data_IF_333567368087
#
_entry.id   IF_333567368087
#
_cell.length_a   1.000
_cell.length_b   1.000
_cell.length_c   1.000
_cell.angle_alpha   90.00
_cell.angle_beta   90.00
_cell.angle_gamma   90.00
#
_symmetry.space_group_name_H-M   'P 1'
#
loop_
_entity.id
_entity.type
_entity.pdbx_description
1 polymer ?
#
# COMPACT_ATOMS: atom_id res chain seq x y z
N UNK A 1 -7.78 20.26 14.13
CA UNK A 1 -7.33 19.27 13.27
C UNK A 1 -7.60 20.00 12.37
N UNK A 2 -7.87 20.83 11.67
CA UNK A 2 -8.41 21.43 10.11
C UNK A 2 -7.38 22.83 9.50
N UNK A 3 -7.14 23.51 10.61
CA UNK A 3 -6.93 24.84 10.33
C UNK A 3 -5.32 24.85 9.82
N UNK A 4 -4.48 24.19 10.40
CA UNK A 4 -3.01 24.36 9.65
C UNK A 4 -3.13 23.43 8.30
N UNK A 5 -3.88 22.56 7.91
CA UNK A 5 -4.05 21.94 6.59
C UNK A 5 -5.01 23.08 5.95
N UNK A 6 -5.81 23.80 6.48
CA UNK A 6 -6.25 24.93 5.16
C UNK A 6 -5.43 26.14 5.18
N UNK A 7 -4.62 26.34 6.29
CA UNK A 7 -3.50 27.57 5.81
C UNK A 7 -2.44 26.54 5.01
N UNK A 8 -2.12 25.81 4.63
CA UNK A 8 -1.11 25.14 4.13
C UNK A 8 -1.86 24.75 2.73
N UNK A 9 -3.07 24.17 2.63
CA UNK A 9 -3.72 24.72 1.23
C UNK A 9 -3.44 25.95 0.57
N UNK A 10 -4.04 26.92 1.03
CA UNK A 10 -4.14 28.55 0.81
C UNK A 10 -2.70 29.13 0.49
N UNK A 11 -1.59 28.94 1.43
CA UNK A 11 -0.29 29.20 1.03
C UNK A 11 0.54 28.58 -0.01
N UNK A 12 0.38 27.33 0.39
CA UNK A 12 1.24 26.60 -0.84
C UNK A 12 1.04 25.82 -2.05
N UNK A 13 -0.99 26.06 -2.43
CA UNK A 13 -1.38 25.52 -3.65
C UNK A 13 -1.02 23.94 -3.45
N UNK A 14 -1.76 23.68 -2.18
CA UNK A 14 -1.53 21.66 -2.27
C UNK A 14 -3.10 21.29 -1.79
N UNK A 15 -3.16 20.53 -2.49
CA UNK A 15 -4.44 19.19 -2.34
C UNK A 15 -4.36 18.05 -2.07
N UNK A 16 -5.75 17.60 -1.40
CA UNK A 16 -5.52 15.99 -0.84
C UNK A 16 -6.28 15.28 -1.95
N UNK A 17 -6.04 14.31 -2.17
CA UNK A 17 -6.85 13.53 -2.16
C UNK A 17 -6.52 12.13 -2.01
N UNK A 18 -8.00 11.45 -1.16
CA UNK A 18 -7.95 9.98 -0.48
C UNK A 18 -8.57 9.47 -1.80
N UNK A 19 -7.80 8.13 -2.15
CA UNK A 19 -8.39 7.18 -2.53
C UNK A 19 -8.40 5.65 -1.74
N UNK A 20 -9.90 5.47 -2.06
CA UNK A 20 -10.08 4.35 -1.16
C UNK A 20 -9.73 2.92 -2.03
N UNK A 21 -10.08 1.74 -1.49
CA UNK A 21 -9.50 0.84 -1.91
C UNK A 21 -10.26 0.28 -3.13
N UNK A 22 -12.01 0.46 -3.07
CA UNK A 22 -12.93 0.26 -4.15
C UNK A 22 -12.41 0.82 -5.64
N UNK A 23 -11.70 1.90 -5.60
CA UNK A 23 -11.72 3.07 -6.42
C UNK A 23 -10.05 2.24 -7.07
N UNK A 24 -9.43 2.06 -6.58
CA UNK A 24 -7.93 1.02 -7.20
C UNK A 24 -8.12 0.55 -8.78
N UNK A 25 -9.30 0.26 -9.21
CA UNK A 25 -9.05 -0.40 -10.18
C UNK A 25 -9.01 0.93 -11.35
N UNK A 26 -9.44 2.50 -10.76
CA UNK A 26 -9.21 3.38 -11.78
C UNK A 26 -8.28 4.32 -11.79
N UNK A 27 -7.45 3.78 -11.13
CA UNK A 27 -6.28 4.46 -10.01
C UNK A 27 -5.27 4.97 -12.07
N UNK A 28 -5.40 4.06 -12.89
CA UNK A 28 -4.57 4.59 -13.75
C UNK A 28 -5.64 5.49 -14.95
N UNK A 29 -6.77 5.82 -14.64
CA UNK A 29 -7.37 6.79 -15.59
C UNK A 29 -7.16 8.14 -14.19
N UNK A 30 -7.13 7.99 -12.90
CA UNK A 30 -6.95 9.33 -11.88
C UNK A 30 -5.63 9.70 -12.13
N UNK A 31 -4.80 8.81 -12.00
CA UNK A 31 -3.24 9.50 -12.52
C UNK A 31 -3.06 10.48 -13.92
N UNK A 32 -4.02 9.29 -15.21
CA UNK A 32 -3.73 10.15 -15.71
C UNK A 32 -4.52 11.72 -16.12
N UNK A 33 -5.70 11.67 -15.12
CA UNK A 33 -5.78 13.24 -14.82
C UNK A 33 -5.08 14.16 -14.53
N UNK A 34 -4.77 13.48 -13.25
CA UNK A 34 -3.72 14.04 -12.15
C UNK A 34 -2.53 14.70 -12.41
N UNK A 35 -1.75 13.82 -14.01
CA UNK A 35 -0.85 14.47 -14.19
C UNK A 35 -0.82 15.54 -15.32
N UNK A 36 -2.07 15.93 -15.61
CA UNK A 36 -1.99 17.18 -16.22
C UNK A 36 -2.39 18.51 -15.59
N UNK A 37 -2.36 18.29 -13.82
CA UNK A 37 -2.53 19.12 -12.66
C UNK A 37 -1.11 19.53 -12.16
N UNK A 38 -0.56 20.94 -12.46
CA UNK A 38 0.10 21.71 -11.97
C UNK A 38 0.84 21.57 -10.60
N UNK A 39 -0.52 21.49 -9.58
CA UNK A 39 -0.86 21.34 -8.30
C UNK A 39 -0.11 20.81 -7.68
N UNK A 40 0.61 20.76 -6.65
CA UNK A 40 0.92 19.73 -5.60
C UNK A 40 -0.13 18.66 -5.01
N UNK A 41 0.16 17.68 -5.02
CA UNK A 41 -1.11 16.75 -4.28
C UNK A 41 -0.51 15.66 -3.57
N UNK A 42 -1.03 15.59 -2.29
CA UNK A 42 -0.65 14.57 -1.35
C UNK A 42 -1.88 13.55 -1.84
N UNK A 43 -1.37 12.28 -1.90
CA UNK A 43 -2.01 11.20 -2.20
C UNK A 43 -2.62 10.27 -1.38
N UNK A 44 -3.42 9.96 -0.34
CA UNK A 44 -3.60 9.18 0.42
C UNK A 44 -4.71 8.12 0.37
N UNK A 45 -3.76 7.10 0.36
CA UNK A 45 -4.45 5.50 0.10
C UNK A 45 -5.25 5.26 1.25
N UNK A 46 -6.29 5.07 1.51
CA UNK A 46 -6.94 4.46 3.15
C UNK A 46 -7.63 3.37 2.99
N UNK A 47 -6.76 2.57 4.19
CA UNK A 47 -7.38 1.03 4.07
C UNK A 47 -6.68 0.24 3.65
N UNK A 48 -5.11 0.23 3.02
CA UNK A 48 -4.65 -0.31 2.23
C UNK A 48 -4.15 -1.70 2.54
N UNK A 49 -4.99 -2.64 3.12
CA UNK A 49 -4.98 -3.97 3.66
C UNK A 49 -4.50 -4.97 2.12
N UNK A 50 -3.34 -5.03 1.60
CA UNK A 50 -3.17 -5.96 0.55
C UNK A 50 -3.01 -7.62 1.63
N UNK A 51 -3.75 -8.70 1.60
CA UNK A 51 -2.62 -9.62 1.43
C UNK A 51 -1.55 -9.74 0.72
N UNK A 52 -0.51 -9.61 1.06
CA UNK A 52 1.25 -9.84 0.93
C UNK A 52 0.55 -10.85 -0.52
N UNK A 53 1.58 -10.36 -1.41
CA UNK A 53 1.77 -11.64 -2.81
C UNK A 53 0.12 -11.67 -3.13
N UNK A 54 -0.82 -10.87 -3.24
CA UNK A 54 -1.97 -10.48 -3.97
C UNK A 54 -1.71 -10.22 -5.55
N UNK A 55 -1.79 -10.24 -6.36
CA UNK A 55 -1.88 -10.01 -8.21
C UNK A 55 -1.81 -8.12 -8.06
N UNK A 56 -3.21 -7.93 -6.90
CA UNK A 56 -3.60 -6.57 -6.93
C UNK A 56 -2.51 -5.90 -6.30
N UNK A 57 -1.81 -6.11 -5.23
CA UNK A 57 -0.71 -5.25 -4.47
C UNK A 57 0.70 -5.14 -5.67
N UNK A 58 0.52 -6.18 -6.73
CA UNK A 58 1.87 -6.10 -7.69
C UNK A 58 1.48 -5.06 -8.49
N UNK A 59 0.52 -5.11 -8.81
CA UNK A 59 -0.16 -4.37 -10.30
C UNK A 59 -0.08 -2.93 -9.45
N UNK A 60 -0.54 -2.86 -8.34
CA UNK A 60 -0.59 -1.43 -7.46
C UNK A 60 0.85 -0.66 -7.43
N UNK A 61 1.60 -1.92 -6.87
CA UNK A 61 3.51 -1.26 -6.84
C UNK A 61 3.99 -0.67 -8.11
N UNK A 62 3.59 -1.85 -8.84
CA UNK A 62 4.31 -1.33 -10.31
C UNK A 62 3.37 -0.02 -11.29
N UNK A 63 2.29 0.39 -10.53
CA UNK A 63 1.65 1.68 -11.13
C UNK A 63 1.81 2.60 -10.06
N UNK A 64 2.43 2.77 -9.06
CA UNK A 64 2.89 3.29 -8.14
C UNK A 64 4.32 3.88 -8.56
N UNK A 65 5.47 2.69 -9.38
CA UNK A 65 6.71 2.88 -9.04
C UNK A 65 6.77 3.70 -10.53
N UNK A 66 5.64 3.33 -11.65
CA UNK A 66 5.53 4.25 -13.10
C UNK A 66 5.08 5.84 -12.18
N UNK A 67 4.78 6.11 -11.87
CA UNK A 67 4.23 7.15 -11.41
C UNK A 67 4.86 8.24 -10.63
N UNK A 68 5.53 7.74 -9.79
CA UNK A 68 6.42 8.14 -9.10
C UNK A 68 7.71 8.69 -9.88
N UNK A 69 8.16 7.90 -10.95
CA UNK A 69 8.68 8.25 -11.58
C UNK A 69 8.62 9.20 -12.84
N UNK A 70 7.38 9.62 -13.40
CA UNK A 70 7.08 10.81 -14.03
C UNK A 70 6.20 12.27 -13.35
N UNK A 71 6.44 12.06 -12.39
CA UNK A 71 5.55 13.18 -11.59
C UNK A 71 6.34 13.72 -10.20
N UNK A 72 7.22 14.86 -9.81
CA UNK A 72 7.61 15.25 -8.90
C UNK A 72 6.18 15.87 -8.03
N UNK A 73 5.24 16.46 -8.67
CA UNK A 73 4.00 17.14 -7.54
C UNK A 73 3.19 16.53 -6.64
N UNK A 74 3.98 14.60 -6.72
CA UNK A 74 2.83 13.77 -6.11
C UNK A 74 3.47 13.37 -4.73
N UNK A 75 3.46 13.33 -3.61
CA UNK A 75 3.12 12.44 -1.98
C UNK A 75 2.38 11.80 -2.21
N UNK A 76 2.83 10.44 -2.04
CA UNK A 76 1.94 9.24 -1.78
C UNK A 76 1.97 8.67 0.09
N UNK A 77 1.55 8.80 0.07
CA UNK A 77 0.66 8.14 1.85
C UNK A 77 0.14 6.66 2.01
N UNK A 78 0.26 5.53 2.31
CA UNK A 78 -0.47 4.54 2.91
C UNK A 78 -0.96 4.83 4.33
N UNK A 79 -2.30 4.64 4.49
CA UNK A 79 -2.48 3.89 6.04
C UNK A 79 -2.78 2.53 5.78
N UNK A 80 -1.57 1.89 6.41
CA UNK A 80 -1.57 -0.01 6.32
C UNK A 80 -2.30 0.27 7.81
N UNK A 81 -3.12 -0.83 7.62
CA UNK A 81 -4.10 -1.18 9.21
C UNK A 81 -3.10 -2.21 9.64
N UNK A 82 -2.79 -1.86 10.96
CA UNK A 82 -1.55 -2.78 11.78
C UNK A 82 -1.76 -4.18 11.97
N UNK A 83 -3.54 -4.54 11.84
CA UNK A 83 -4.06 -5.74 12.38
C UNK A 83 -3.24 -6.68 11.17
N UNK A 84 -2.78 -6.37 9.81
CA UNK A 84 -2.85 -7.31 8.69
C UNK A 84 -1.36 -7.43 8.92
N UNK A 85 -0.93 -6.90 9.34
CA UNK A 85 1.03 -6.59 9.78
C UNK A 85 0.72 -8.02 10.50
N UNK A 86 0.00 -7.98 11.88
CA UNK A 86 0.12 -9.06 13.01
C UNK A 86 -0.26 -10.04 12.59
N UNK A 87 -0.97 -10.71 11.86
CA UNK A 87 -1.87 -11.98 11.20
C UNK A 87 -0.80 -12.55 10.16
N UNK A 88 0.09 -11.95 9.37
CA UNK A 88 0.94 -12.51 8.67
C UNK A 88 2.44 -13.01 9.52
N UNK A 89 3.00 -12.34 10.34
CA UNK A 89 3.56 -12.42 11.44
C UNK A 89 3.63 -14.11 11.67
N UNK A 90 1.84 -14.03 12.65
CA UNK A 90 1.92 -15.22 13.21
C UNK A 90 1.51 -16.70 12.11
N UNK A 91 0.98 -16.55 10.86
CA UNK A 91 0.96 -17.48 10.02
C UNK A 91 2.74 -18.19 9.36
N UNK A 92 3.35 -17.02 9.09
CA UNK A 92 4.72 -17.53 9.05
C UNK A 92 5.46 -18.25 10.08
N UNK A 93 4.89 -17.92 11.60
CA UNK A 93 5.63 -18.91 12.22
C UNK A 93 4.88 -19.70 12.79
N UNK A 94 3.74 -20.24 12.17
CA UNK A 94 2.87 -21.63 12.40
C UNK A 94 3.69 -22.38 11.02
N UNK A 95 3.60 -21.89 10.09
CA UNK A 95 4.44 -22.49 8.66
C UNK A 95 5.47 -23.12 8.79
N UNK A 96 6.36 -22.32 9.72
CA UNK A 96 7.74 -22.70 10.14
C UNK A 96 7.59 -23.67 10.88
N UNK A 97 6.81 -23.64 12.11
CA UNK A 97 7.07 -25.29 13.10
C UNK A 97 6.46 -26.29 12.37
N UNK A 98 5.54 -26.39 11.49
CA UNK A 98 5.07 -27.45 11.13
C UNK A 98 5.75 -27.95 9.93
N UNK A 99 6.55 -27.14 9.28
CA UNK A 99 7.29 -27.83 8.55
C UNK A 99 8.72 -28.31 8.73
N UNK A 100 9.33 -27.47 10.35
CA UNK A 100 9.89 -28.60 11.39
C UNK A 100 9.37 -29.90 12.27
N UNK A 101 8.08 -29.86 12.17
CA UNK A 101 7.31 -31.01 12.76
C UNK A 101 7.33 -31.75 11.60
N UNK A 102 7.46 -31.90 10.45
CA UNK A 102 7.64 -32.52 9.50
C UNK A 102 9.02 -33.08 9.29
N UNK A 103 9.65 -32.53 9.09
CA UNK A 103 11.60 -32.82 9.01
C UNK A 103 11.15 -33.68 10.14
N UNK A 104 11.31 -33.42 11.51
CA UNK A 104 12.01 -34.11 12.87
C UNK A 104 10.99 -35.42 12.77
N UNK A 105 9.69 -35.86 12.21
CA UNK A 105 8.69 -36.77 12.16
C UNK A 105 9.67 -37.58 11.13
N UNK A 106 9.97 -37.00 10.08
CA UNK A 106 10.49 -38.04 8.82
C UNK A 106 12.33 -38.25 9.18
N UNK A 107 12.62 -37.81 9.76
CA UNK A 107 14.37 -38.46 10.15
C UNK A 107 13.86 -39.20 11.38
N UNK A 108 12.92 -39.25 12.34
CA UNK A 108 12.60 -40.30 13.74
C UNK A 108 12.26 -41.68 12.69
N UNK A 109 11.61 -41.85 11.53
CA UNK A 109 11.12 -42.59 10.84
C UNK A 109 11.97 -43.34 9.83
N UNK A 110 13.16 -42.71 10.22
CA UNK A 110 14.50 -43.15 9.24
C UNK A 110 15.72 -44.06 9.86
N UNK A 111 15.35 -43.75 11.33
CA UNK A 111 16.05 -45.06 12.43
C UNK A 111 15.80 -46.01 12.52
#
# INVERSE_FOLDING_TARGET
MFSVFNYIKEEYDIALLEIKRNQLKYINSIFRQLNIIEQKIIIIFDDFSFAANSDDFIIFKNILDGAVSKNLNFLFYTTSNFRSIIQHNNKSNMEMIEQQEALDNETALSD
#
